data_IF_515271509225
#
_entry.id   IF_515271509225
#
_cell.length_a   1.000
_cell.length_b   1.000
_cell.length_c   1.000
_cell.angle_alpha   90.00
_cell.angle_beta   90.00
_cell.angle_gamma   90.00
#
_symmetry.space_group_name_H-M   'P 1'
#
loop_
_entity.id
_entity.type
_entity.pdbx_description
1 polymer ?
#
# COMPACT_ATOMS: atom_id res chain seq x y z
N UNK A 1 -7.63 22.59 -13.21
CA UNK A 1 -7.07 21.01 -13.24
C UNK A 1 -7.17 20.74 -11.45
N UNK A 2 -7.61 19.93 -11.23
CA UNK A 2 -7.99 19.75 -9.36
C UNK A 2 -6.49 18.52 -8.86
N UNK A 3 -6.14 19.20 -7.83
CA UNK A 3 -4.85 18.14 -7.47
C UNK A 3 -5.45 16.75 -6.90
N UNK A 4 -6.10 16.54 -7.17
CA UNK A 4 -6.44 15.16 -6.88
C UNK A 4 -6.29 14.38 -8.34
N UNK A 5 -6.53 15.21 -9.69
CA UNK A 5 -6.49 14.99 -10.76
C UNK A 5 -4.99 14.43 -11.42
N UNK A 6 -4.43 14.96 -10.91
CA UNK A 6 -2.78 15.30 -10.57
C UNK A 6 -2.35 13.92 -9.78
N UNK A 7 -2.96 13.96 -8.51
CA UNK A 7 -2.58 12.79 -8.27
C UNK A 7 -3.09 11.42 -8.92
N UNK A 8 -3.56 11.29 -9.33
CA UNK A 8 -4.08 9.83 -10.54
C UNK A 8 -3.30 9.61 -11.52
N UNK A 9 -2.89 10.45 -11.95
CA UNK A 9 -2.01 10.73 -12.83
C UNK A 9 -0.73 10.47 -12.58
N UNK A 10 0.03 10.42 -11.38
CA UNK A 10 1.16 10.63 -10.26
C UNK A 10 1.00 9.41 -10.07
N UNK A 11 0.36 8.56 -9.58
CA UNK A 11 0.65 7.16 -9.38
C UNK A 11 0.73 5.94 -10.50
N UNK A 12 0.42 6.52 -11.85
CA UNK A 12 0.88 5.99 -13.00
C UNK A 12 2.28 6.49 -13.85
N UNK A 13 2.94 7.19 -13.00
CA UNK A 13 4.32 7.54 -13.22
C UNK A 13 5.46 6.61 -12.05
N UNK A 14 4.66 6.67 -11.06
CA UNK A 14 5.43 5.51 -10.04
C UNK A 14 6.18 4.37 -10.23
N UNK A 15 5.92 3.71 -11.40
CA UNK A 15 6.62 2.60 -12.06
C UNK A 15 8.08 2.88 -12.65
N UNK A 16 8.26 4.63 -12.67
CA UNK A 16 9.45 4.89 -14.26
C UNK A 16 9.91 5.87 -13.09
N UNK A 17 9.39 6.50 -12.13
CA UNK A 17 10.15 7.91 -11.00
C UNK A 17 10.05 7.09 -9.61
N UNK A 18 9.30 6.34 -9.10
CA UNK A 18 9.08 6.19 -8.11
C UNK A 18 8.43 6.84 -7.05
N UNK A 19 7.82 6.77 -5.77
CA UNK A 19 7.50 8.09 -4.89
C UNK A 19 7.72 8.86 -4.70
N UNK A 20 8.18 10.10 -5.68
CA UNK A 20 8.64 10.99 -5.56
C UNK A 20 8.51 12.72 -6.10
N UNK A 21 8.94 13.61 -6.10
CA UNK A 21 8.89 15.16 -5.99
C UNK A 21 8.73 15.34 -7.51
N UNK A 22 9.39 14.58 -8.51
CA UNK A 22 9.31 14.43 -9.80
C UNK A 22 8.08 13.70 -10.43
N UNK A 23 7.97 12.88 -9.96
CA UNK A 23 6.66 11.47 -10.69
C UNK A 23 5.14 12.53 -10.41
N UNK A 24 5.49 13.30 -8.91
CA UNK A 24 4.43 14.34 -9.07
C UNK A 24 4.63 15.58 -9.68
N UNK A 25 5.90 16.60 -9.92
CA UNK A 25 5.95 17.51 -11.07
C UNK A 25 5.40 17.14 -12.98
N UNK A 26 5.95 15.87 -12.85
CA UNK A 26 5.48 15.21 -14.44
C UNK A 26 3.93 15.62 -14.62
N UNK A 27 3.32 15.01 -13.72
CA UNK A 27 2.12 14.50 -13.53
C UNK A 27 0.97 15.48 -14.73
N UNK A 28 1.36 16.67 -15.12
CA UNK A 28 0.92 17.39 -15.48
C UNK A 28 1.22 17.47 -17.51
N UNK A 29 2.59 16.63 -17.39
CA UNK A 29 2.77 16.36 -19.15
C UNK A 29 1.66 15.17 -19.48
N UNK A 30 0.84 14.82 -18.28
CA UNK A 30 0.26 13.35 -18.38
C UNK A 30 -1.25 13.38 -18.76
N UNK A 31 -1.81 14.74 -18.83
CA UNK A 31 -3.16 15.74 -18.79
C UNK A 31 -3.83 15.42 -20.13
N UNK A 32 -5.00 15.20 -20.43
CA UNK A 32 -5.37 15.37 -21.80
C UNK A 32 -5.08 16.24 -22.57
N UNK A 33 -5.21 15.89 -24.20
CA UNK A 33 -4.71 16.90 -25.36
C UNK A 33 -5.27 18.24 -24.84
N UNK A 34 -5.05 19.65 -24.65
CA UNK A 34 -5.41 21.09 -23.80
C UNK A 34 -5.45 21.13 -22.76
N UNK A 35 -5.03 20.36 -22.23
CA UNK A 35 -4.75 20.64 -20.70
C UNK A 35 -3.31 20.35 -20.36
N UNK A 36 -2.63 19.72 -20.97
CA UNK A 36 -1.12 18.84 -20.77
C UNK A 36 -0.41 19.94 -20.82
N UNK A 37 0.03 20.10 -20.21
CA UNK A 37 1.78 21.46 -20.04
C UNK A 37 2.41 21.28 -20.80
N UNK A 38 3.53 21.82 -21.58
CA UNK A 38 4.73 21.69 -22.26
C UNK A 38 5.90 21.02 -21.23
N UNK A 39 5.80 21.99 -20.14
CA UNK A 39 6.92 21.57 -18.78
C UNK A 39 6.67 21.19 -17.71
N UNK A 40 7.12 20.31 -16.85
CA UNK A 40 6.89 19.55 -15.46
C UNK A 40 6.80 20.87 -14.30
N UNK A 41 5.96 20.59 -13.67
CA UNK A 41 5.66 21.72 -12.37
C UNK A 41 7.55 21.99 -11.72
N UNK A 42 7.13 23.47 -11.46
CA UNK A 42 8.28 23.58 -10.47
C UNK A 42 8.11 23.54 -9.17
N UNK A 43 9.62 23.28 -8.58
CA UNK A 43 9.29 22.68 -6.92
C UNK A 43 8.87 23.52 -6.32
N UNK A 44 8.48 24.67 -6.47
CA UNK A 44 7.29 25.48 -5.84
C UNK A 44 6.25 25.39 -6.21
N UNK A 45 5.64 24.84 -6.96
CA UNK A 45 3.96 24.20 -7.17
C UNK A 45 3.63 23.01 -6.53
N UNK A 46 4.69 21.96 -6.61
CA UNK A 46 5.15 20.89 -6.58
C UNK A 46 4.20 20.88 -4.70
N UNK A 47 5.40 22.25 -4.53
CA UNK A 47 5.03 21.95 -2.52
C UNK A 47 3.43 22.82 -2.20
N UNK A 48 3.12 23.55 -3.13
CA UNK A 48 1.53 23.99 -3.24
C UNK A 48 0.82 23.34 -3.23
N UNK A 49 0.82 22.19 -4.10
CA UNK A 49 -0.16 21.27 -4.58
C UNK A 49 -0.54 20.05 -3.56
N UNK A 50 0.72 19.47 -3.08
CA UNK A 50 1.23 18.39 -2.38
C UNK A 50 1.60 18.60 -0.95
N UNK A 51 2.12 19.50 -0.76
CA UNK A 51 2.71 19.91 0.75
C UNK A 51 4.24 19.86 0.59
N UNK A 52 5.26 20.28 1.47
CA UNK A 52 6.53 20.44 1.67
C UNK A 52 7.34 19.30 1.93
N UNK A 53 8.39 19.05 1.05
CA UNK A 53 9.62 17.64 1.32
C UNK A 53 8.79 16.38 1.52
N UNK A 54 8.64 15.58 2.26
CA UNK A 54 8.26 14.47 2.05
C UNK A 54 6.81 14.19 2.66
N UNK A 55 5.98 15.66 2.40
CA UNK A 55 4.67 15.84 2.54
C UNK A 55 3.86 15.51 1.11
N UNK A 56 4.72 15.56 0.28
CA UNK A 56 4.08 15.62 -1.17
C UNK A 56 4.48 14.01 -1.38
N UNK A 57 5.46 13.29 -1.13
CA UNK A 57 5.79 12.37 -1.35
C UNK A 57 4.68 11.52 -0.95
N UNK A 58 4.26 11.36 0.70
CA UNK A 58 3.35 10.82 1.61
C UNK A 58 1.85 10.72 0.93
N UNK A 59 1.75 11.86 0.35
CA UNK A 59 0.37 12.11 -0.31
C UNK A 59 0.32 11.84 -1.94
N UNK A 60 1.42 11.05 -2.49
CA UNK A 60 1.88 10.37 -3.93
C UNK A 60 1.33 8.60 -3.11
N UNK A 61 2.06 8.51 -2.36
CA UNK A 61 1.79 6.90 -1.42
C UNK A 61 0.08 6.71 -1.02
N UNK A 62 -0.14 7.54 -0.56
CA UNK A 62 -1.88 8.13 0.17
C UNK A 62 -2.79 7.71 -1.39
N UNK A 63 -2.22 8.00 -2.11
CA UNK A 63 -3.16 8.02 -3.67
C UNK A 63 -3.05 7.46 -4.42
N UNK A 64 -1.82 6.50 -4.66
CA UNK A 64 -1.50 5.27 -5.07
C UNK A 64 -1.88 4.12 -4.38
N UNK A 65 -2.04 4.08 -2.81
CA UNK A 65 -2.63 2.87 -2.32
C UNK A 65 -3.92 2.97 -2.07
N UNK A 66 -4.43 4.39 -2.02
CA UNK A 66 -6.21 4.30 -2.51
C UNK A 66 -6.70 4.13 -3.94
N UNK A 67 -5.88 3.90 -4.97
CA UNK A 67 -6.12 3.85 -6.30
C UNK A 67 -5.82 1.98 -6.22
N UNK A 68 -5.17 1.55 -5.58
CA UNK A 68 -4.59 -0.24 -5.57
C UNK A 68 -6.21 -0.94 -4.47
N UNK A 69 -6.69 -0.03 -4.12
CA UNK A 69 -8.05 -0.06 -2.85
C UNK A 69 -9.20 -0.33 -4.06
N UNK A 70 -9.28 1.11 -5.14
CA UNK A 70 -9.82 1.07 -6.09
C UNK A 70 -9.90 -0.17 -6.97
N UNK A 71 -8.76 -0.53 -7.39
CA UNK A 71 -8.51 -1.81 -8.59
C UNK A 71 -8.99 -2.89 -7.69
N UNK A 72 -9.07 -3.10 -6.64
CA UNK A 72 -10.03 -4.41 -5.64
C UNK A 72 -11.58 -4.17 -6.49
N UNK A 73 -12.20 -3.23 -6.35
CA UNK A 73 -13.65 -2.70 -6.28
C UNK A 73 -14.00 -3.40 -8.25
N UNK A 74 -12.49 -3.97 -9.26
CA UNK A 74 -13.07 -4.15 -10.67
C UNK A 74 -12.87 -5.63 -10.68
N UNK A 75 -12.99 -6.21 -9.29
CA UNK A 75 -13.43 -7.69 -9.34
C UNK A 75 -15.07 -7.93 -9.75
N UNK A 76 -15.38 -8.64 -10.47
CA UNK A 76 -16.32 -8.94 -11.14
C UNK A 76 -17.15 -9.86 -10.22
N UNK A 77 -16.62 -10.84 -10.18
CA UNK A 77 -17.37 -11.69 -9.04
C UNK A 77 -16.20 -12.26 -7.17
N UNK A 78 -16.17 -10.94 -6.45
CA UNK A 78 -15.72 -10.57 -5.58
C UNK A 78 -15.64 -12.03 -4.56
N UNK A 79 -14.19 -12.63 -4.22
CA UNK A 79 -14.00 -13.45 -3.14
C UNK A 79 -12.85 -12.88 -2.34
N UNK A 80 -12.54 -13.14 -1.49
CA UNK A 80 -11.43 -12.73 -0.11
C UNK A 80 -9.91 -13.04 -0.89
N UNK A 81 -10.37 -14.07 -1.51
CA UNK A 81 -9.12 -14.53 -2.52
C UNK A 81 -8.58 -13.76 -3.56
N UNK A 82 -10.06 -13.33 -4.66
CA UNK A 82 -9.74 -12.90 -5.57
C UNK A 82 -8.86 -11.50 -5.64
N UNK A 83 -10.19 -10.59 -4.31
CA UNK A 83 -9.79 -9.37 -4.16
C UNK A 83 -8.38 -9.08 -3.36
N UNK A 84 -7.89 -9.51 -3.07
CA UNK A 84 -6.79 -9.61 -2.27
C UNK A 84 -5.99 -9.97 -3.26
N UNK A 85 -5.90 -10.94 -4.37
CA UNK A 85 -4.63 -11.18 -5.66
C UNK A 85 -5.02 -10.08 -6.71
N UNK A 86 -6.29 -9.57 -6.64
CA UNK A 86 -6.37 -8.48 -7.49
C UNK A 86 -5.57 -6.66 -6.44
N UNK A 87 -5.43 -6.78 -5.22
CA UNK A 87 -4.17 -5.69 -4.73
C UNK A 87 -2.72 -5.99 -4.94
N UNK A 88 -2.58 -7.45 -4.90
CA UNK A 88 -0.87 -7.99 -5.12
C UNK A 88 -0.78 -7.38 -6.73
N UNK A 89 -1.73 -7.76 -7.61
CA UNK A 89 -1.26 -7.69 -8.93
C UNK A 89 -1.60 -6.06 -9.22
N UNK A 90 -2.13 -5.21 -8.48
CA UNK A 90 -1.93 -3.52 -8.43
C UNK A 90 -0.53 -3.06 -8.07
N UNK A 91 0.44 -3.95 -7.30
CA UNK A 91 1.52 -3.89 -6.39
C UNK A 91 2.60 -3.83 -7.12
N UNK A 92 2.59 -4.53 -9.01
CA UNK A 92 3.39 -5.29 -9.59
C UNK A 92 4.48 -4.24 -10.39
N UNK A 93 3.70 -3.50 -10.82
CA UNK A 93 4.54 -2.16 -11.26
C UNK A 93 4.84 -1.30 -10.93
N UNK A 94 4.73 -1.19 -8.78
CA UNK A 94 5.48 -0.87 -8.16
C UNK A 94 6.71 -1.19 -7.47
N UNK A 95 6.59 -2.53 -6.98
CA UNK A 95 7.53 -3.21 -6.47
C UNK A 95 8.94 -2.78 -6.09
N UNK A 96 9.56 -2.36 -7.37
CA UNK A 96 11.20 -1.76 -6.79
C UNK A 96 11.21 -0.51 -6.45
N UNK A 97 10.00 0.14 -5.78
CA UNK A 97 10.07 1.25 -5.14
C UNK A 97 9.02 0.90 -3.92
N UNK A 98 8.33 0.04 -3.91
CA UNK A 98 7.61 -0.02 -2.31
C UNK A 98 8.14 -0.15 -1.30
N UNK A 99 9.57 -0.82 -1.20
CA UNK A 99 10.43 -0.66 0.18
C UNK A 99 10.48 0.45 0.64
N UNK A 100 11.12 1.21 -0.18
CA UNK A 100 11.29 2.75 0.09
C UNK A 100 10.00 3.48 0.36
N UNK A 101 8.84 3.44 -0.16
CA UNK A 101 7.61 4.03 -0.06
C UNK A 101 7.05 3.68 1.91
N UNK A 102 7.28 2.17 1.79
CA UNK A 102 6.50 2.04 3.10
C UNK A 102 7.71 2.27 4.33
N UNK A 103 8.61 2.48 4.07
CA UNK A 103 10.08 3.39 5.08
C UNK A 103 9.17 4.75 4.94
N UNK A 104 9.33 5.16 4.09
CA UNK A 104 9.01 6.99 4.32
C UNK A 104 7.35 6.65 4.77
N UNK A 105 6.69 5.78 5.11
CA UNK A 105 4.93 5.99 5.76
C UNK A 105 5.07 6.08 7.08
N UNK A 106 6.67 5.24 7.54
CA UNK A 106 6.61 4.56 8.52
C UNK A 106 7.82 6.03 9.26
N UNK A 107 8.45 6.96 8.56
CA UNK A 107 8.91 7.66 8.70
C UNK A 107 8.44 8.93 9.93
N UNK A 108 8.11 9.50 10.92
CA UNK A 108 7.77 10.63 11.71
C UNK A 108 8.31 12.20 11.05
N UNK A 109 6.85 12.85 11.00
CA UNK A 109 6.78 13.97 10.19
C UNK A 109 7.43 15.02 11.25
N UNK A 110 8.16 15.03 12.32
CA UNK A 110 8.52 15.79 13.15
C UNK A 110 9.48 15.12 13.74
N UNK A 111 10.69 15.04 14.27
CA UNK A 111 11.24 14.47 14.99
C UNK A 111 12.06 12.91 15.31
N UNK A 112 13.11 13.20 15.94
CA UNK A 112 13.81 11.54 15.87
C UNK A 112 13.38 10.27 16.42
N UNK A 113 13.58 9.36 16.09
CA UNK A 113 12.88 8.07 16.30
C UNK A 113 12.41 8.01 17.39
N UNK A 114 11.55 6.81 17.20
CA UNK A 114 10.91 5.71 16.43
C UNK A 114 10.66 5.84 15.19
N UNK A 115 10.63 4.94 14.49
CA UNK A 115 9.68 4.89 13.44
C UNK A 115 8.24 4.26 13.59
N UNK A 116 7.36 4.85 13.47
CA UNK A 116 6.00 4.48 13.78
C UNK A 116 5.03 3.64 12.83
N UNK A 117 4.87 2.52 13.10
CA UNK A 117 4.81 1.93 11.82
C UNK A 117 2.76 1.60 11.82
N UNK A 118 1.80 2.55 12.43
CA UNK A 118 0.76 2.81 12.18
C UNK A 118 0.29 2.92 11.47
N UNK A 119 1.13 3.48 10.72
CA UNK A 119 0.28 4.15 9.24
C UNK A 119 0.50 3.03 7.79
N UNK A 120 1.68 2.38 8.15
CA UNK A 120 1.78 0.95 7.36
C UNK A 120 0.76 0.38 7.64
N UNK A 121 1.03 -0.11 8.69
CA UNK A 121 0.03 -1.47 8.76
C UNK A 121 -1.54 -0.95 8.98
N UNK A 122 -1.99 0.90 8.72
CA UNK A 122 -3.17 1.22 8.67
C UNK A 122 -3.46 0.84 7.26
N UNK A 123 -2.72 0.76 6.25
CA UNK A 123 -2.77 0.20 4.67
C UNK A 123 -3.49 -1.21 4.72
N UNK A 124 -2.71 -2.42 5.64
CA UNK A 124 -3.51 -3.70 5.51
C UNK A 124 -4.54 -3.93 5.79
N UNK A 125 -5.17 -3.08 6.87
CA UNK A 125 -5.83 -3.07 7.73
C UNK A 125 -7.80 -2.34 6.65
N UNK A 126 -6.96 -1.32 5.75
CA UNK A 126 -7.83 -0.74 4.92
C UNK A 126 -8.31 -1.84 4.14
N UNK A 127 -6.82 -2.60 3.59
CA UNK A 127 -7.51 -3.92 2.59
C UNK A 127 -8.41 -4.48 2.78
N UNK A 128 -8.52 -5.12 4.08
CA UNK A 128 -8.83 -6.22 5.22
C UNK A 128 -10.75 -5.99 4.96
N UNK A 129 -10.65 -4.42 5.68
CA UNK A 129 -11.88 -4.21 5.46
C UNK A 129 -12.25 -4.23 4.19
N UNK A 130 -11.87 -3.26 2.80
CA UNK A 130 -12.78 -3.42 1.77
C UNK A 130 -12.61 -4.55 1.21
N UNK A 131 -11.78 -5.99 1.30
CA UNK A 131 -11.52 -6.81 0.87
C UNK A 131 -13.34 -7.71 1.42
N UNK A 132 -13.54 -7.28 3.18
CA UNK A 132 -14.48 -8.19 3.87
C UNK A 132 -15.49 -6.91 3.00
N UNK A 133 -15.26 -5.78 2.57
CA UNK A 133 -16.47 -5.13 2.01
C UNK A 133 -17.27 -5.59 0.85
N UNK A 134 -16.52 -6.30 0.11
CA UNK A 134 -16.83 -6.35 -1.38
C UNK A 134 -16.75 -7.74 -1.79
N UNK A 135 -16.63 -8.52 -0.68
CA UNK A 135 -17.45 -9.66 -0.47
C UNK A 135 -18.61 -9.93 0.15
N UNK A 136 -18.87 -8.81 0.73
CA UNK A 136 -20.59 -8.73 1.27
C UNK A 136 -20.44 -9.98 3.33
N UNK A 137 -19.38 -8.95 3.72
CA UNK A 137 -19.11 -10.09 4.93
C UNK A 137 -20.01 -9.14 5.76
N UNK A 138 -21.04 -10.06 6.77
CA UNK A 138 -21.92 -9.82 7.77
C UNK A 138 -21.05 -10.43 8.98
N UNK A 139 -20.19 -10.15 9.64
CA UNK A 139 -19.62 -10.55 10.33
C UNK A 139 -19.89 -9.09 11.31
N UNK A 140 -20.10 -9.16 12.66
CA UNK A 140 -20.30 -8.33 13.83
C UNK A 140 -19.37 -8.52 15.03
N UNK A 141 -20.34 -7.32 15.76
CA UNK A 141 -19.30 -7.69 17.58
C UNK A 141 -17.23 -7.90 17.27
N UNK A 142 -17.11 -8.99 17.83
CA UNK A 142 -15.70 -9.28 18.23
C UNK A 142 -15.14 -10.04 16.72
N UNK A 143 -16.24 -10.81 16.27
CA UNK A 143 -15.59 -11.35 15.30
C UNK A 143 -15.43 -10.42 13.83
N UNK A 144 -15.98 -9.81 13.84
CA UNK A 144 -15.50 -7.95 12.47
C UNK A 144 -14.10 -8.30 12.79
N UNK A 145 -13.66 -8.12 14.03
CA UNK A 145 -12.06 -7.25 14.73
C UNK A 145 -11.54 -8.45 14.55
N UNK A 146 -11.54 -9.57 14.60
CA UNK A 146 -10.79 -10.81 14.72
C UNK A 146 -10.63 -10.99 12.74
N UNK A 147 -11.27 -11.08 12.59
CA UNK A 147 -11.85 -11.44 11.09
C UNK A 147 -11.32 -10.30 9.79
N UNK A 148 -11.12 -8.89 10.62
CA UNK A 148 -9.99 -7.86 9.36
C UNK A 148 -8.71 -8.17 9.99
N UNK A 149 -8.22 -8.50 11.49
CA UNK A 149 -6.92 -8.49 11.63
C UNK A 149 -6.06 -9.95 10.96
N UNK A 150 -6.77 -11.38 11.26
CA UNK A 150 -6.28 -11.93 10.30
C UNK A 150 -5.99 -11.81 9.00
N UNK A 151 -7.39 -11.03 8.08
CA UNK A 151 -6.96 -10.65 6.70
C UNK A 151 -5.87 -10.58 6.37
N UNK A 152 -5.64 -8.80 7.13
CA UNK A 152 -4.50 -7.75 7.49
C UNK A 152 -3.16 -8.82 7.93
N UNK A 153 -3.16 -9.30 8.77
CA UNK A 153 -2.28 -10.15 8.68
C UNK A 153 -2.02 -11.64 7.32
N UNK A 154 -2.65 -11.91 7.10
CA UNK A 154 -2.21 -12.50 6.04
C UNK A 154 -1.54 -11.95 4.81
N UNK A 155 -2.69 -10.59 4.10
CA UNK A 155 -1.87 -9.96 3.24
C UNK A 155 -0.99 -9.13 3.40
N UNK A 156 -0.44 -8.60 4.89
CA UNK A 156 0.84 -8.19 4.87
C UNK A 156 2.04 -9.34 4.73
N UNK A 157 1.24 -10.51 5.12
CA UNK A 157 2.58 -11.40 4.88
C UNK A 157 3.09 -11.87 3.13
N UNK A 158 1.60 -11.62 2.25
CA UNK A 158 1.75 -12.10 1.13
C UNK A 158 2.37 -10.43 0.47
N UNK A 159 2.30 -9.80 0.51
CA UNK A 159 3.22 -8.40 0.41
C UNK A 159 4.22 -8.47 0.33
N UNK A 160 4.24 -8.58 1.83
CA UNK A 160 6.20 -8.51 2.23
C UNK A 160 6.70 -9.87 1.07
N UNK A 161 6.12 -11.28 1.33
CA UNK A 161 7.03 -12.24 0.50
C UNK A 161 6.81 -11.77 -1.08
N UNK A 162 6.02 -11.04 -1.74
CA UNK A 162 5.97 -10.35 -2.93
C UNK A 162 6.98 -9.19 -3.00
N UNK A 163 7.68 -8.89 -2.04
CA UNK A 163 9.01 -7.89 -2.75
C UNK A 163 10.12 -8.53 -2.47
N UNK A 164 9.84 -10.24 -2.13
CA UNK A 164 11.35 -11.16 -2.28
C UNK A 164 11.37 -11.76 -3.75
N UNK A 165 9.77 -12.52 -3.95
CA UNK A 165 9.52 -13.39 -4.73
C UNK A 165 7.96 -13.05 -5.42
N UNK A 166 8.08 -11.84 -6.42
CA UNK A 166 6.40 -11.50 -6.95
C UNK A 166 5.50 -12.68 -7.23
N UNK A 167 6.26 -13.50 -7.97
CA UNK A 167 6.24 -14.39 -9.20
C UNK A 167 4.93 -15.64 -7.96
N UNK A 168 5.34 -15.78 -7.25
CA UNK A 168 4.98 -17.14 -5.89
C UNK A 168 3.84 -16.22 -4.91
N UNK A 169 3.55 -14.94 -5.33
CA UNK A 169 2.90 -14.42 -3.70
C UNK A 169 1.15 -14.44 -4.34
N UNK A 170 0.94 -14.60 -4.98
CA UNK A 170 -0.59 -15.03 -5.25
C UNK A 170 -0.67 -16.40 -4.78
N UNK A 171 -0.40 -17.06 -5.21
CA UNK A 171 0.04 -19.00 -4.32
C UNK A 171 0.38 -18.78 -3.13
N UNK A 172 1.83 -18.25 -2.44
CA UNK A 172 1.46 -17.88 -0.83
C UNK A 172 0.27 -17.26 -0.54
N UNK A 173 -0.59 -16.21 -0.82
CA UNK A 173 -1.69 -15.70 -0.22
C UNK A 173 -2.65 -16.86 -0.17
N UNK A 174 -2.79 -17.31 -1.16
CA UNK A 174 -4.11 -18.41 -1.27
C UNK A 174 -3.52 -20.15 -0.58
N UNK A 175 -2.61 -19.95 -0.54
CA UNK A 175 -2.10 -21.19 0.88
C UNK A 175 -2.15 -20.81 2.58
N UNK A 176 -1.98 -19.67 2.23
CA UNK A 176 -2.09 -18.91 4.54
C UNK A 176 -3.70 -18.36 4.12
N UNK A 177 -4.70 -18.31 2.62
CA UNK A 177 -5.89 -18.07 3.44
C UNK A 177 -6.39 -19.29 3.35
N UNK A 178 -6.09 -20.26 2.67
CA UNK A 178 -6.79 -22.09 3.54
C UNK A 178 -6.47 -22.27 4.56
N UNK A 179 -4.37 -22.23 5.08
CA UNK A 179 -4.42 -22.52 6.13
C UNK A 179 -5.06 -21.90 7.31
N UNK A 180 -5.41 -20.42 7.26
CA UNK A 180 -5.74 -19.75 8.33
C UNK A 180 -7.36 -19.70 8.40
N UNK A 181 -8.08 -20.53 7.89
CA UNK A 181 -9.55 -21.43 7.79
C UNK A 181 -9.36 -22.24 9.03
N UNK A 182 -8.33 -23.04 9.36
CA UNK A 182 -7.87 -24.02 10.95
C UNK A 182 -7.43 -22.92 11.19
N UNK A 183 -7.06 -22.21 11.21
CA UNK A 183 -6.05 -21.37 12.89
C UNK A 183 -7.08 -20.53 13.37
N UNK A 184 -7.96 -20.28 12.95
CA UNK A 184 -9.16 -19.16 13.62
C UNK A 184 -9.21 -20.25 14.90
N UNK A 185 -8.89 -21.30 15.28
CA UNK A 185 -9.34 -21.59 16.39
C UNK A 185 -8.48 -21.52 17.61
N UNK A 186 -7.22 -20.97 17.35
CA UNK A 186 -5.98 -21.00 17.87
C UNK A 186 -5.43 -19.30 18.27
N UNK A 187 -6.30 -18.14 18.53
CA UNK A 187 -5.75 -16.56 18.72
C UNK A 187 -5.30 -16.24 20.03
N UNK A 188 -4.22 -16.55 20.64
CA UNK A 188 -3.95 -15.86 21.61
C UNK A 188 -2.24 -14.74 21.32
N UNK A 189 -2.50 -15.39 19.77
CA UNK A 189 -0.57 -14.96 19.34
C UNK A 189 -0.87 -13.69 18.33
N UNK A 190 -1.51 -12.22 18.95
CA UNK A 190 -1.94 -11.35 18.25
C UNK A 190 -0.56 -10.41 18.93
N UNK A 191 0.22 -10.60 19.82
CA UNK A 191 1.45 -9.74 19.90
C UNK A 191 2.87 -10.11 18.61
N UNK A 192 2.99 -11.66 18.80
CA UNK A 192 3.81 -11.66 18.23
C UNK A 192 4.48 -11.69 16.81
N UNK A 193 2.40 -11.30 16.05
CA UNK A 193 2.78 -10.88 15.02
C UNK A 193 3.53 -9.65 14.43
N UNK A 194 2.90 -8.80 15.13
CA UNK A 194 3.22 -7.53 14.83
C UNK A 194 4.99 -7.42 14.96
N UNK A 195 5.61 -7.93 16.33
CA UNK A 195 6.94 -8.15 15.93
C UNK A 195 7.61 -8.89 14.62
N UNK A 196 6.96 -9.69 14.36
CA UNK A 196 7.48 -10.02 12.69
C UNK A 196 7.77 -9.69 11.83
N UNK A 197 6.35 -8.94 11.42
CA UNK A 197 6.37 -8.00 10.29
C UNK A 197 7.27 -6.74 10.55
N UNK A 198 7.24 -6.17 11.92
CA UNK A 198 8.29 -5.15 12.33
C UNK A 198 9.54 -5.29 12.18
N UNK A 199 10.29 -6.77 12.35
CA UNK A 199 11.46 -7.11 12.08
C UNK A 199 11.80 -7.30 10.77
N UNK A 200 11.06 -8.52 9.88
CA UNK A 200 11.17 -8.46 8.89
C UNK A 200 11.47 -7.08 7.47
N UNK A 201 10.36 -5.80 8.00
CA UNK A 201 10.65 -4.77 7.74
C UNK A 201 12.34 -3.99 7.57
N UNK A 202 12.33 -4.25 9.11
CA UNK A 202 13.52 -3.44 9.58
C UNK A 202 14.82 -4.81 8.93
N UNK A 203 14.70 -5.66 8.38
CA UNK A 203 15.75 -6.60 7.83
C UNK A 203 15.90 -6.17 6.53
N UNK A 204 14.53 -6.10 5.56
CA UNK A 204 14.90 -5.24 4.37
C UNK A 204 15.18 -3.56 4.08
N UNK A 205 14.95 -3.21 4.88
CA UNK A 205 15.79 -1.71 4.97
C UNK A 205 16.72 -1.72 5.31
N UNK A 206 17.41 -2.53 6.46
CA UNK A 206 18.77 -2.71 6.59
C UNK A 206 19.71 -3.38 5.31
N UNK A 207 19.27 -4.18 4.94
CA UNK A 207 19.80 -4.93 3.62
C UNK A 207 19.85 -4.24 2.35
N UNK A 208 18.77 -2.89 2.22
CA UNK A 208 19.05 -1.76 0.98
C UNK A 208 20.13 -0.56 1.54
N UNK A 209 20.71 -0.64 2.89
CA UNK A 209 21.61 0.58 2.93
C UNK A 209 20.92 1.86 3.37
N UNK A 210 19.98 1.84 4.00
CA UNK A 210 18.94 2.56 3.87
C UNK A 210 19.06 3.21 5.52
N UNK A 211 19.44 2.41 6.56
CA UNK A 211 19.78 2.79 8.02
C UNK A 211 21.30 1.99 8.08
#
# INVERSE_FOLDING_TARGET
MSRNQLLKLATTLVHTHGFTREALSRSVLTLPPGQAHPEPLSDLAVSALFGNGDKARKSLIQAWLDEGINHMKTVSSPTINEVLKARLQYNESALPHLPEAFALLASPEIGIPPLDPLPALGHAINIADEACYLTGDKTTQLAWYSQRLSLAAIYTAAELHQLKSPQTAASFLESLLTGSSAIKKSLDETALFGLYVMKSWEGIIRSKGIL
#
